data_IF_088426805163
#
_entry.id   IF_088426805163
#
_cell.length_a   1.000
_cell.length_b   1.000
_cell.length_c   1.000
_cell.angle_alpha   90.00
_cell.angle_beta   90.00
_cell.angle_gamma   90.00
#
_symmetry.space_group_name_H-M   'P 1'
#
loop_
_entity.id
_entity.type
_entity.pdbx_description
1 polymer ?
#
# COMPACT_ATOMS: atom_id res chain seq x y z
N UNK A 1 -13.02 -20.72 -9.16
CA UNK A 1 -11.27 -20.76 -8.47
C UNK A 1 -11.67 -19.88 -7.70
N UNK A 2 -11.04 -20.00 -6.38
CA UNK A 2 -10.80 -18.80 -4.92
C UNK A 2 -9.65 -18.55 -5.23
N UNK A 3 -9.31 -17.02 -5.00
CA UNK A 3 -8.02 -16.67 -4.85
C UNK A 3 -7.40 -17.04 -3.51
N UNK A 4 -6.02 -17.21 -3.53
CA UNK A 4 -5.95 -17.51 -1.93
C UNK A 4 -4.47 -16.63 -1.86
N UNK A 5 -4.18 -15.78 -2.82
CA UNK A 5 -2.87 -15.03 -2.65
C UNK A 5 -3.71 -13.31 -2.32
N UNK A 6 -2.59 -12.38 -1.13
CA UNK A 6 -2.89 -11.33 -1.06
C UNK A 6 -3.16 -10.68 -2.61
N UNK A 7 -1.93 -10.95 -3.12
CA UNK A 7 -2.16 -10.20 -4.51
C UNK A 7 -3.43 -10.29 -5.48
N UNK A 8 -4.26 -11.86 -5.37
CA UNK A 8 -5.10 -11.49 -6.44
C UNK A 8 -6.43 -11.05 -5.59
N UNK A 9 -6.62 -10.62 -4.27
CA UNK A 9 -7.21 -9.97 -3.78
C UNK A 9 -7.36 -8.99 -4.15
N UNK A 10 -6.22 -7.78 -4.01
CA UNK A 10 -5.52 -6.86 -3.82
C UNK A 10 -6.01 -6.29 -5.43
N UNK A 11 -5.56 -6.69 -6.72
CA UNK A 11 -5.80 -6.23 -8.05
C UNK A 11 -7.40 -7.00 -8.21
N UNK A 12 -8.37 -7.93 -8.08
CA UNK A 12 -9.50 -7.75 -7.83
C UNK A 12 -10.09 -6.64 -7.70
N UNK A 13 -10.18 -5.93 -5.83
CA UNK A 13 -10.87 -5.11 -5.79
C UNK A 13 -10.10 -3.92 -6.22
N UNK A 14 -9.19 -3.57 -6.57
CA UNK A 14 -8.60 -2.18 -6.91
C UNK A 14 -9.13 -2.36 -8.11
N UNK A 15 -9.26 -3.08 -8.93
CA UNK A 15 -9.90 -2.37 -10.50
C UNK A 15 -11.21 -2.77 -10.66
N UNK A 16 -11.84 -3.08 -9.52
CA UNK A 16 -12.99 -3.56 -9.21
C UNK A 16 -13.25 -4.67 -10.07
N UNK A 17 -12.71 -5.47 -10.48
CA UNK A 17 -13.62 -6.50 -11.05
C UNK A 17 -13.96 -7.85 -10.02
N UNK A 18 -14.79 -7.36 -9.07
CA UNK A 18 -15.62 -8.46 -8.13
C UNK A 18 -17.29 -8.07 -8.12
N UNK A 19 -17.80 -8.82 -8.49
CA UNK A 19 -18.99 -8.09 -8.61
C UNK A 19 -19.66 -7.81 -6.86
N UNK A 20 -20.58 -7.18 -6.75
CA UNK A 20 -20.62 -6.21 -5.67
C UNK A 20 -20.68 -7.06 -4.58
N UNK A 21 -22.01 -7.81 -5.20
CA UNK A 21 -22.70 -8.76 -3.98
C UNK A 21 -21.03 -9.72 -3.55
N UNK A 22 -20.22 -9.97 -3.58
CA UNK A 22 -18.87 -10.62 -3.43
C UNK A 22 -18.00 -9.71 -2.87
N UNK A 23 -17.89 -8.61 -3.01
CA UNK A 23 -17.04 -7.32 -2.25
C UNK A 23 -16.71 -7.62 -1.35
N UNK A 24 -17.47 -7.64 -0.14
CA UNK A 24 -17.38 -8.08 1.26
C UNK A 24 -16.77 -8.86 1.57
N UNK A 25 -17.07 -10.02 0.86
CA UNK A 25 -16.53 -11.49 0.86
C UNK A 25 -15.15 -11.49 0.66
N UNK A 26 -14.80 -10.91 -0.42
CA UNK A 26 -13.17 -10.84 -0.76
C UNK A 26 -12.31 -9.80 0.06
N UNK A 27 -12.81 -8.62 0.33
CA UNK A 27 -12.20 -8.03 1.40
C UNK A 27 -11.92 -8.52 2.74
N UNK A 28 -12.85 -9.29 3.14
CA UNK A 28 -12.83 -10.46 4.30
C UNK A 28 -11.59 -11.19 4.36
N UNK A 29 -11.62 -12.00 3.06
CA UNK A 29 -10.72 -12.37 2.58
C UNK A 29 -9.21 -12.18 2.62
N UNK A 30 -8.94 -10.73 1.99
CA UNK A 30 -7.83 -10.00 1.94
C UNK A 30 -7.28 -10.12 3.72
N UNK A 31 -8.16 -9.61 4.36
CA UNK A 31 -8.02 -9.55 5.84
C UNK A 31 -7.55 -11.03 6.48
N UNK A 32 -7.90 -11.67 6.52
CA UNK A 32 -7.46 -13.16 6.73
C UNK A 32 -6.02 -13.61 6.42
N UNK A 33 -6.31 -13.29 5.20
CA UNK A 33 -4.76 -13.09 4.68
C UNK A 33 -3.81 -12.25 4.92
N UNK A 34 -3.78 -11.42 5.36
CA UNK A 34 -3.39 -10.13 6.00
C UNK A 34 -2.54 -10.97 7.91
N UNK A 35 -3.96 -11.06 8.01
CA UNK A 35 -3.29 -11.50 9.53
C UNK A 35 -2.93 -12.87 9.41
N UNK A 36 -3.27 -14.07 8.65
CA UNK A 36 -2.16 -14.95 8.50
C UNK A 36 -0.69 -14.71 8.36
N UNK A 37 -0.36 -13.69 8.32
CA UNK A 37 1.20 -13.32 7.50
C UNK A 37 1.50 -12.10 8.90
N UNK A 38 0.79 -11.95 9.83
CA UNK A 38 1.12 -11.11 10.83
C UNK A 38 0.97 -9.50 10.72
N UNK A 39 -0.22 -9.76 9.71
CA UNK A 39 -0.22 -8.25 9.32
C UNK A 39 1.14 -7.34 8.79
N UNK A 40 1.69 -8.30 8.06
CA UNK A 40 2.50 -8.06 6.75
C UNK A 40 1.99 -8.40 5.34
N UNK A 41 2.39 -7.29 4.33
CA UNK A 41 2.12 -7.66 3.24
C UNK A 41 2.95 -9.24 2.73
N UNK A 42 2.55 -9.66 1.81
CA UNK A 42 3.66 -10.85 1.28
C UNK A 42 3.38 -10.36 -0.59
N UNK A 43 3.10 -9.55 -0.82
CA UNK A 43 2.90 -9.05 -2.27
C UNK A 43 4.67 -8.42 -3.04
N UNK A 44 4.18 -9.24 -4.54
CA UNK A 44 5.63 -8.36 -5.13
C UNK A 44 5.58 -7.00 -5.76
N UNK A 45 6.13 -6.74 -6.86
CA UNK A 45 5.80 -5.59 -7.31
C UNK A 45 4.25 -5.53 -7.92
N UNK A 46 3.51 -6.57 -8.55
CA UNK A 46 2.16 -6.36 -8.72
C UNK A 46 0.99 -5.82 -8.18
N UNK A 47 1.18 -6.43 -6.78
CA UNK A 47 0.04 -6.44 -5.33
C UNK A 47 0.72 -4.89 -4.70
N UNK A 48 1.84 -4.57 -4.33
CA UNK A 48 1.88 -4.00 -3.37
C UNK A 48 1.69 -2.46 -3.92
N UNK A 49 1.77 -2.06 -5.36
CA UNK A 49 1.39 -0.60 -5.43
C UNK A 49 -0.15 -0.25 -5.05
N UNK A 50 -0.92 -1.47 -4.81
CA UNK A 50 -2.41 -1.73 -4.56
C UNK A 50 -2.96 -1.46 -3.40
N UNK A 51 -2.28 -2.17 -2.86
CA UNK A 51 -2.63 -2.68 -1.24
C UNK A 51 -3.52 -1.45 -0.81
N UNK A 52 -2.51 -0.20 -0.01
CA UNK A 52 -3.20 0.51 0.70
C UNK A 52 -4.41 1.03 0.27
N UNK A 53 -4.31 1.58 -1.67
CA UNK A 53 -5.69 1.74 -1.97
C UNK A 53 -6.63 0.39 -1.75
N UNK A 54 -6.88 -0.46 -2.73
CA UNK A 54 -7.82 -1.51 -1.91
C UNK A 54 -8.25 -1.29 -0.86
N UNK A 55 -7.30 -1.20 0.38
CA UNK A 55 -7.69 -1.69 1.84
C UNK A 55 -8.56 0.05 2.45
N UNK A 56 -8.07 1.30 1.71
CA UNK A 56 -8.88 2.17 1.90
C UNK A 56 -10.05 2.57 1.20
N UNK A 57 -9.94 2.06 -0.33
CA UNK A 57 -11.33 2.38 -1.13
C UNK A 57 -12.80 1.27 -0.65
N UNK A 58 -12.24 -0.08 0.34
CA UNK A 58 -13.30 -0.68 1.31
C UNK A 58 -13.33 -0.36 2.36
N UNK A 59 -12.43 0.56 2.96
CA UNK A 59 -12.93 1.46 4.18
C UNK A 59 -12.36 0.93 5.51
N UNK A 60 -11.08 -0.26 5.03
CA UNK A 60 -10.43 -0.17 5.63
C UNK A 60 -8.96 0.07 5.85
N UNK A 61 -9.07 1.73 5.93
CA UNK A 61 -7.51 2.63 6.00
C UNK A 61 -6.76 2.55 7.59
N UNK A 62 -7.50 2.00 8.40
CA UNK A 62 -6.53 1.79 9.61
C UNK A 62 -5.57 0.78 9.39
N UNK A 63 -6.49 -0.23 8.71
CA UNK A 63 -5.31 -1.77 8.39
C UNK A 63 -4.06 -0.70 7.13
N UNK A 64 -4.46 0.04 6.50
CA UNK A 64 -3.44 0.44 5.34
C UNK A 64 -2.42 1.36 6.18
N UNK A 65 -2.66 2.20 7.17
CA UNK A 65 -1.95 2.79 7.94
C UNK A 65 -1.08 1.92 8.92
N UNK A 66 -1.49 0.80 9.40
CA UNK A 66 -0.90 -0.33 10.35
C UNK A 66 -0.37 -0.82 9.88
N UNK A 67 0.19 -1.37 8.10
CA UNK A 67 1.08 -1.98 7.53
C UNK A 67 2.01 -0.75 6.85
N UNK A 68 1.83 0.80 6.38
CA UNK A 68 2.68 1.85 6.41
C UNK A 68 3.69 1.81 7.61
N UNK A 69 3.09 1.32 8.87
CA UNK A 69 3.86 2.40 10.22
C UNK A 69 4.37 0.49 10.43
N UNK A 70 4.53 -0.11 9.71
CA UNK A 70 5.04 -1.35 10.47
C UNK A 70 6.72 -1.05 10.01
N UNK A 71 7.07 -1.48 11.28
CA UNK A 71 8.84 -1.21 11.17
C UNK A 71 9.85 -2.44 11.13
N UNK A 72 8.98 -3.80 11.18
CA UNK A 72 9.66 -5.18 11.33
C UNK A 72 9.62 -5.42 9.86
N UNK A 73 10.19 -6.61 9.42
CA UNK A 73 10.39 -7.14 7.96
C UNK A 73 8.83 -8.23 7.47
N UNK A 74 8.75 -7.98 6.80
CA UNK A 74 8.67 -7.24 5.53
C UNK A 74 8.02 -5.59 5.61
N UNK A 75 8.84 -4.69 5.48
CA UNK A 75 7.93 -3.35 5.51
C UNK A 75 8.65 -2.20 5.04
N UNK A 76 7.87 -1.62 4.49
CA UNK A 76 8.98 0.24 4.31
C UNK A 76 10.02 0.71 5.32
N UNK A 77 9.35 0.60 6.12
CA UNK A 77 10.18 1.25 7.79
C UNK A 77 11.21 0.33 7.91
N UNK A 78 11.14 -0.72 7.65
CA UNK A 78 12.26 -1.54 7.77
C UNK A 78 13.81 -1.35 7.23
N UNK A 79 13.58 -1.32 5.98
CA UNK A 79 14.64 -0.20 5.34
C UNK A 79 14.85 0.81 5.45
N UNK A 80 14.30 1.70 6.39
CA UNK A 80 14.64 2.92 6.70
C UNK A 80 15.67 2.28 7.94
N UNK A 81 14.86 1.79 9.33
CA UNK A 81 15.53 1.40 9.91
C UNK A 81 17.23 0.62 9.76
N UNK A 82 16.96 -0.23 8.50
CA UNK A 82 18.19 -0.77 8.03
C UNK A 82 19.13 0.79 7.59
N UNK A 83 18.60 1.86 7.27
CA UNK A 83 19.81 3.18 6.73
C UNK A 83 19.26 3.10 5.44
N UNK A 84 18.57 2.86 4.97
CA UNK A 84 17.93 3.42 3.63
C UNK A 84 17.89 4.56 3.28
N UNK A 85 18.49 4.89 2.09
CA UNK A 85 18.18 6.57 1.86
C UNK A 85 17.64 6.32 0.08
N UNK A 86 16.96 5.71 -0.36
CA UNK A 86 16.37 5.07 -1.63
C UNK A 86 15.70 3.65 -1.14
N UNK A 87 14.77 3.61 -2.40
CA UNK A 87 13.71 2.52 -2.21
C UNK A 87 14.51 1.30 -2.69
N UNK A 88 14.61 0.12 -2.16
CA UNK A 88 15.47 -1.11 -2.21
C UNK A 88 14.53 -1.81 -3.08
N UNK A 89 14.74 -2.63 -4.05
CA UNK A 89 14.48 -3.86 -4.78
C UNK A 89 13.60 -4.84 -4.06
N UNK A 90 14.03 -5.65 -2.76
CA UNK A 90 14.06 -6.19 -1.63
C UNK A 90 13.71 -5.75 -0.45
N UNK A 91 12.75 -6.23 0.14
CA UNK A 91 12.35 -5.60 1.54
C UNK A 91 13.46 -5.56 2.21
N UNK A 92 14.35 -7.33 2.33
CA UNK A 92 15.75 -7.28 2.93
C UNK A 92 16.51 -6.87 1.97
N UNK A 93 17.16 -6.00 1.54
CA UNK A 93 17.96 -5.78 0.46
C UNK A 93 19.42 -5.76 1.36
N UNK A 94 19.12 -5.44 2.38
CA UNK A 94 20.54 -5.10 4.12
C UNK A 94 19.33 -6.50 4.94
N UNK A 95 20.16 -7.49 5.29
CA UNK A 95 19.58 -8.09 6.21
C UNK A 95 20.23 -7.39 7.82
N UNK A 96 19.71 -7.77 9.03
CA UNK A 96 19.83 -7.47 10.37
C UNK A 96 21.41 -7.67 10.54
N UNK A 97 21.82 -8.51 10.27
CA UNK A 97 23.52 -8.82 10.35
C UNK A 97 24.13 -7.76 9.69
N UNK A 98 23.87 -7.11 8.51
CA UNK A 98 24.36 -6.29 7.62
C UNK A 98 24.75 -7.18 5.95
N UNK A 99 24.58 -8.31 6.02
CA UNK A 99 24.72 -9.10 4.83
C UNK A 99 23.72 -8.60 3.91
N UNK A 100 23.74 -9.07 2.88
CA UNK A 100 23.25 -8.58 1.19
C UNK A 100 22.11 -9.34 1.66
N UNK A 101 20.64 -9.36 0.71
CA UNK A 101 20.09 -10.54 0.06
C UNK A 101 20.78 -11.53 -1.16
N UNK A 102 21.10 -10.84 -1.71
CA UNK A 102 22.30 -11.95 -2.80
C UNK A 102 23.00 -10.72 -3.16
N UNK A 103 23.90 -11.35 -3.67
CA UNK A 103 24.90 -10.42 -4.06
C UNK A 103 25.11 -9.78 -5.69
N UNK A 104 24.16 -10.76 -6.37
CA UNK A 104 23.82 -10.62 -7.60
C UNK A 104 22.88 -10.05 -7.77
N UNK A 105 21.50 -10.27 -7.40
CA UNK A 105 20.45 -10.07 -7.43
C UNK A 105 19.85 -8.94 -6.61
N UNK A 106 20.43 -7.76 -6.39
CA UNK A 106 20.47 -6.64 -5.37
C UNK A 106 20.03 -4.88 -5.94
N UNK A 107 19.13 -4.86 -6.17
CA UNK A 107 19.14 -2.97 -6.31
C UNK A 107 18.59 -2.21 -5.03
N UNK A 108 19.65 -1.69 -4.28
CA UNK A 108 19.33 -0.45 -3.24
C UNK A 108 18.83 0.78 -4.38
N UNK A 109 18.37 0.98 -5.96
CA UNK A 109 17.35 2.05 -6.16
C UNK A 109 16.65 1.48 -6.91
N UNK A 110 15.18 0.84 -6.51
CA UNK A 110 14.03 0.28 -7.52
C UNK A 110 12.93 0.96 -6.81
N UNK A 111 12.44 1.50 -8.14
CA UNK A 111 11.14 2.31 -8.23
C UNK A 111 9.89 1.73 -6.83
N UNK A 112 9.99 0.47 -7.43
CA UNK A 112 8.85 -0.47 -7.15
C UNK A 112 7.83 -0.40 -6.27
N UNK A 113 8.27 0.05 -4.85
CA UNK A 113 7.85 0.12 -3.46
C UNK A 113 7.87 1.32 -3.13
N UNK A 114 8.56 2.38 -3.95
CA UNK A 114 7.96 3.57 -4.12
C UNK A 114 7.07 3.89 -4.14
N UNK A 115 6.21 2.94 -4.86
CA UNK A 115 4.49 3.63 -5.30
C UNK A 115 3.63 3.83 -4.08
N UNK A 116 4.19 3.07 -3.09
CA UNK A 116 3.67 3.70 -1.18
C UNK A 116 3.34 5.69 -1.69
N UNK A 117 4.21 6.19 -2.14
CA UNK A 117 4.24 7.24 -2.21
C UNK A 117 2.92 8.03 -3.29
N UNK A 118 2.31 7.19 -4.07
CA UNK A 118 0.81 7.68 -4.54
C UNK A 118 -0.32 8.01 -3.52
N UNK A 119 -0.04 6.72 -3.09
CA UNK A 119 -1.40 6.46 -1.78
C UNK A 119 -1.06 7.66 -0.51
N UNK A 120 0.40 7.84 -0.48
CA UNK A 120 0.46 8.95 0.92
C UNK A 120 0.37 10.31 -0.01
N UNK A 121 0.51 11.13 -0.80
CA UNK A 121 -0.24 11.69 -1.77
C UNK A 121 -1.89 12.03 -1.58
N UNK A 122 -2.07 10.71 -2.07
CA UNK A 122 -3.79 11.06 -2.81
C UNK A 122 -4.87 10.52 -1.09
N UNK A 123 -4.64 9.56 -0.31
CA UNK A 123 -5.19 9.17 0.86
C UNK A 123 -4.36 9.95 1.94
N UNK A 124 -3.34 10.04 2.35
CA UNK A 124 -3.00 10.36 3.64
C UNK A 124 -3.33 12.12 3.75
N UNK A 125 -2.51 12.38 2.23
CA UNK A 125 -2.57 14.58 1.81
C UNK A 125 -3.78 14.77 1.80
N UNK A 126 -5.06 14.12 1.59
CA UNK A 126 -5.86 14.21 0.25
C UNK A 126 -5.47 15.07 -0.84
N UNK A 127 -4.66 14.65 -1.75
CA UNK A 127 -4.41 15.68 -2.94
C UNK A 127 -4.81 14.80 -3.95
N UNK A 128 -5.85 14.51 -4.19
CA UNK A 128 -6.60 13.97 -5.34
C UNK A 128 -6.78 14.93 -6.75
N UNK A 129 -6.76 14.23 -7.97
CA UNK A 129 -7.04 15.35 -8.89
C UNK A 129 -8.64 14.69 -9.72
N UNK A 130 -9.58 16.01 -10.08
CA UNK A 130 -10.93 15.71 -10.13
C UNK A 130 -10.40 15.78 -11.92
N UNK A 131 -10.78 14.44 -12.22
CA UNK A 131 -10.52 14.01 -13.74
C UNK A 131 -11.45 15.06 -14.54
N UNK A 132 -12.93 15.33 -14.23
CA UNK A 132 -13.58 16.01 -14.96
C UNK A 132 -13.26 17.28 -14.62
N UNK A 133 -12.39 17.89 -13.89
CA UNK A 133 -11.87 19.67 -13.94
C UNK A 133 -10.60 20.22 -13.92
N UNK A 134 -10.00 19.09 -14.06
CA UNK A 134 -8.56 18.93 -14.22
C UNK A 134 -7.87 19.38 -13.05
N UNK A 135 -8.95 20.23 -11.79
CA UNK A 135 -8.29 20.78 -10.72
C UNK A 135 -7.83 20.01 -9.73
N UNK A 136 -6.28 20.18 -8.86
CA UNK A 136 -6.57 19.43 -7.82
C UNK A 136 -7.41 19.88 -6.88
N UNK A 137 -7.62 18.94 -6.13
CA UNK A 137 -9.18 19.11 -5.34
C UNK A 137 -8.21 18.65 -3.61
N UNK A 138 -8.22 19.37 -2.79
CA UNK A 138 -7.62 19.21 -1.35
C UNK A 138 -8.72 18.28 -0.82
N UNK A 139 -9.11 16.96 -0.69
CA UNK A 139 -10.20 16.57 0.38
C UNK A 139 -8.81 15.62 1.43
N UNK A 140 -9.45 16.35 2.50
CA UNK A 140 -8.74 16.13 3.83
C UNK A 140 -9.49 14.68 4.00
N UNK A 141 -8.85 13.55 4.30
CA UNK A 141 -9.53 12.85 4.87
C UNK A 141 -9.35 12.59 6.46
N UNK A 142 -9.94 13.14 7.36
CA UNK A 142 -9.84 13.11 8.13
C UNK A 142 -11.05 12.49 9.03
N UNK A 143 -10.82 11.58 9.78
CA UNK A 143 -12.34 10.74 10.13
C UNK A 143 -13.62 11.48 10.81
N UNK A 144 -13.20 12.64 10.90
CA UNK A 144 -13.99 13.57 11.48
C UNK A 144 -14.90 14.67 10.35
N UNK A 145 -15.80 14.20 9.33
CA UNK A 145 -16.48 15.03 8.62
C UNK A 145 -15.62 16.31 8.02
N UNK A 146 -14.54 16.14 7.54
CA UNK A 146 -14.08 17.20 6.28
C UNK A 146 -14.76 17.54 5.29
N UNK A 147 -14.70 18.99 4.99
CA UNK A 147 -15.77 19.53 3.62
C UNK A 147 -15.00 19.73 3.15
N UNK A 148 -14.92 19.39 1.09
CA UNK A 148 -13.82 19.76 0.65
C UNK A 148 -13.34 21.35 0.84
N UNK A 149 -12.14 21.51 0.82
CA UNK A 149 -11.56 22.65 0.67
C UNK A 149 -10.87 23.32 -0.43
N UNK A 150 -11.06 24.03 -1.26
CA UNK A 150 -10.18 24.31 -2.75
C UNK A 150 -8.64 24.63 -1.63
N UNK A 151 -7.88 24.20 -2.36
CA UNK A 151 -5.82 25.11 -2.12
C UNK A 151 -6.18 26.44 -3.06
N UNK A 152 -5.93 27.07 -2.00
CA UNK A 152 -5.71 28.14 -2.80
C UNK A 152 -4.02 28.14 -2.84
N UNK A 153 -3.83 28.48 -3.87
CA UNK A 153 -2.24 28.34 -4.33
C UNK A 153 -1.83 29.84 -4.23
#
# INVERSE_FOLDING_TARGET
>A
MTAQTQTAHIVALYFELVPEKYKEKTVQGLLRLLKKENDHLVTGFVGTPYFCHALSQNGHVKEAYDLLLKDDFPSWLYQVKMGATTVWEHWDGLKPDGTMWSADMNSFNHYAYGSIGEWLVRVMAGLEVDERTWIQTCSNLSENGWKPGLCKG
#
